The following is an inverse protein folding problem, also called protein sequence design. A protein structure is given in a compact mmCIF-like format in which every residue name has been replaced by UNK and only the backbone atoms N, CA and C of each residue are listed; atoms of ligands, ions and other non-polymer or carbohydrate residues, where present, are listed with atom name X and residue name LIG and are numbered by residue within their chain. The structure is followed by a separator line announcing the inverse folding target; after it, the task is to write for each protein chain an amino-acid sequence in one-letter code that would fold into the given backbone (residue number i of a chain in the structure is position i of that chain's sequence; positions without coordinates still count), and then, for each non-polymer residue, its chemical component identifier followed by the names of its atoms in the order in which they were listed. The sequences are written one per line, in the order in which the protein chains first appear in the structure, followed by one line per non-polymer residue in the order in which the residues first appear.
data_IF_561964688946
#
_entry.id   IF_561964688946
#
_cell.length_a   1.000
_cell.length_b   1.000
_cell.length_c   1.000
_cell.angle_alpha   90.00
_cell.angle_beta   90.00
_cell.angle_gamma   90.00
#
_symmetry.space_group_name_H-M   'P 1'
#
loop_
_entity.id
_entity.type
_entity.pdbx_description
1 polymer ?
#
# COMPACT_ATOMS: atom_id res chain seq x y z
N UNK A 1 25.46 11.43 13.74
CA UNK A 1 25.04 10.47 13.67
C UNK A 1 23.23 10.26 13.92
N UNK A 2 22.68 11.11 13.51
CA UNK A 2 21.53 10.91 13.13
C UNK A 2 20.49 9.95 12.20
N UNK A 3 20.92 9.60 11.17
CA UNK A 3 20.76 8.78 9.93
C UNK A 3 20.01 7.60 10.15
N UNK A 4 20.97 6.59 11.80
CA UNK A 4 20.50 5.22 11.70
C UNK A 4 19.01 5.14 12.54
N UNK A 5 18.72 6.23 13.46
CA UNK A 5 17.61 6.06 13.90
C UNK A 5 16.67 6.45 13.44
N UNK A 6 16.59 7.77 12.77
CA UNK A 6 15.39 8.28 11.57
C UNK A 6 14.78 6.41 10.54
N UNK A 7 15.94 6.10 9.99
CA UNK A 7 15.53 4.68 9.03
C UNK A 7 15.14 3.76 10.28
N UNK A 8 15.68 3.38 11.15
CA UNK A 8 15.06 2.77 11.94
C UNK A 8 13.14 2.74 12.17
N UNK A 9 13.20 3.91 12.67
CA UNK A 9 11.49 4.20 13.07
C UNK A 9 10.44 4.56 11.72
N UNK A 10 11.31 4.59 10.76
CA UNK A 10 11.01 4.33 9.12
C UNK A 10 10.46 3.04 8.73
N UNK A 11 11.46 2.22 9.10
CA UNK A 11 10.68 0.89 9.04
C UNK A 11 10.07 0.41 9.54
N UNK A 12 10.22 0.41 11.17
CA UNK A 12 9.49 0.15 12.17
C UNK A 12 7.56 0.52 11.62
N UNK A 13 7.35 1.77 10.81
CA UNK A 13 6.36 2.30 10.45
C UNK A 13 5.74 1.78 9.34
N UNK A 14 6.45 1.17 8.83
CA UNK A 14 6.34 0.83 7.47
C UNK A 14 5.58 -0.62 7.88
N UNK A 15 6.45 -1.46 8.53
CA UNK A 15 5.53 -2.68 8.93
C UNK A 15 4.65 -2.33 9.72
N UNK A 16 4.03 -1.21 10.33
CA UNK A 16 2.80 -0.77 10.90
C UNK A 16 1.63 -0.58 9.98
N UNK A 17 1.68 0.32 8.68
CA UNK A 17 1.11 0.34 7.81
C UNK A 17 0.76 -0.75 6.76
N UNK A 18 1.70 -1.56 6.89
CA UNK A 18 1.32 -2.78 5.84
C UNK A 18 0.38 -4.22 7.28
N UNK A 19 0.53 -3.89 8.03
CA UNK A 19 -0.25 -4.93 9.25
C UNK A 19 -1.65 -4.73 9.01
N UNK A 20 -2.47 -6.29 8.31
CA UNK A 20 -3.45 -6.36 8.67
C UNK A 20 -4.44 -6.07 9.41
N UNK A 21 -4.12 -6.29 11.01
CA UNK A 21 -4.68 -5.97 12.07
C UNK A 21 -4.88 -4.38 12.79
N UNK A 22 -4.11 -3.56 11.92
CA UNK A 22 -3.97 -2.29 12.40
C UNK A 22 -5.21 -0.99 11.47
N UNK A 23 -5.78 -0.68 12.13
CA UNK A 23 -7.17 0.31 11.92
C UNK A 23 -6.33 1.07 11.00
N UNK A 24 -7.60 2.40 10.39
CA UNK A 24 -7.13 2.89 9.21
C UNK A 24 -6.24 4.25 10.00
N UNK A 25 -7.05 4.38 11.02
CA UNK A 25 -6.21 5.97 11.53
C UNK A 25 -4.63 5.40 11.93
N UNK A 26 -4.45 4.58 12.51
CA UNK A 26 -3.10 4.31 13.06
C UNK A 26 -2.35 4.05 11.74
N UNK A 27 -2.69 3.27 10.41
CA UNK A 27 -2.15 3.13 9.97
C UNK A 27 -1.79 4.80 8.85
N UNK A 28 -2.78 5.32 8.77
CA UNK A 28 -2.41 7.00 8.42
C UNK A 28 -1.47 7.93 9.55
N UNK A 29 -1.63 7.84 10.74
CA UNK A 29 -0.53 7.81 11.68
C UNK A 29 1.02 7.51 11.54
N UNK A 30 0.96 6.63 11.25
CA UNK A 30 2.44 5.63 10.85
C UNK A 30 2.88 6.52 9.08
N UNK A 31 1.97 6.57 8.70
CA UNK A 31 2.11 7.27 6.96
C UNK A 31 2.85 8.72 6.93
N UNK A 32 1.95 9.19 7.89
CA UNK A 32 2.38 10.32 8.18
C UNK A 32 4.02 10.53 8.84
N UNK A 33 4.26 10.14 10.07
CA UNK A 33 5.67 9.32 9.95
C UNK A 33 6.54 9.83 9.42
N UNK A 34 6.32 8.62 8.42
CA UNK A 34 7.22 7.77 7.30
C UNK A 34 7.60 9.27 6.51
N UNK A 35 6.34 10.35 5.75
CA UNK A 35 6.74 11.45 5.29
C UNK A 35 7.13 12.44 6.12
N UNK A 36 7.00 12.84 7.07
CA UNK A 36 7.75 13.54 7.91
C UNK A 36 9.52 13.30 8.06
N UNK A 37 9.82 12.22 7.57
CA UNK A 37 11.57 11.69 7.87
C UNK A 37 12.09 11.01 6.53
N UNK A 38 11.08 11.02 5.34
CA UNK A 38 12.11 10.64 4.10
C UNK A 38 12.05 11.65 3.13
N UNK A 39 12.68 12.01 2.30
CA UNK A 39 12.94 13.08 0.94
C UNK A 39 11.51 12.45 -0.43
N UNK A 40 11.71 13.75 -0.75
CA UNK A 40 10.54 13.30 -1.82
C UNK A 40 10.38 12.63 -2.79
N UNK A 41 11.79 11.96 -3.42
CA UNK A 41 12.02 10.78 -3.74
C UNK A 41 11.98 9.50 -3.36
N UNK A 42 12.31 9.16 -2.17
CA UNK A 42 11.85 7.55 -1.40
C UNK A 42 10.61 8.32 -1.17
N UNK A 43 9.88 9.02 -0.67
CA UNK A 43 8.12 9.23 -0.99
C UNK A 43 7.46 8.42 -1.98
N UNK A 44 7.73 9.23 -3.15
CA UNK A 44 7.25 8.98 -3.98
C UNK A 44 7.40 7.32 -3.99
N UNK A 45 8.61 6.63 -4.42
CA UNK A 45 9.05 5.28 -4.27
C UNK A 45 7.85 4.73 -3.08
N UNK A 46 7.84 4.75 -2.04
CA UNK A 46 6.99 4.58 -1.03
C UNK A 46 5.42 4.41 -1.23
N UNK A 47 4.69 5.49 -1.54
CA UNK A 47 3.51 5.92 -2.29
C UNK A 47 2.83 4.89 -3.45
N UNK A 48 4.18 4.29 -4.29
CA UNK A 48 3.68 3.37 -5.44
C UNK A 48 3.45 2.35 -4.40
N UNK A 49 4.87 1.36 -3.51
CA UNK A 49 4.62 0.55 -3.19
C UNK A 49 2.94 0.30 -2.21
N UNK A 50 2.62 1.40 -1.75
CA UNK A 50 1.40 1.33 -0.80
C UNK A 50 -0.37 1.59 -2.01
N UNK A 51 -0.06 2.19 -3.14
CA UNK A 51 -1.02 1.90 -4.29
C UNK A 51 -0.73 0.71 -4.65
N UNK A 52 -0.01 -0.21 -5.22
CA UNK A 52 0.27 -1.40 -5.62
C UNK A 52 -0.31 -2.37 -4.57
N UNK A 53 -0.10 -2.45 -3.29
CA UNK A 53 -0.35 -3.32 -2.37
C UNK A 53 -2.22 -3.08 -2.20
N UNK A 54 -2.59 -2.27 -2.27
CA UNK A 54 -3.36 -1.53 -1.90
C UNK A 54 -4.34 -2.36 -3.63
N UNK A 55 -4.16 -2.24 -4.72
CA UNK A 55 -4.64 -2.57 -5.78
C UNK A 55 -4.48 -4.10 -5.39
N UNK A 56 -3.38 -4.71 -5.16
CA UNK A 56 -3.38 -6.40 -5.20
C UNK A 56 -4.47 -7.00 -4.11
N UNK A 57 -4.53 -6.13 -2.79
CA UNK A 57 -5.81 -6.29 -1.78
C UNK A 57 -7.18 -6.26 -2.62
N UNK A 58 -7.28 -5.37 -3.28
CA UNK A 58 -9.02 -5.15 -3.52
C UNK A 58 -8.69 -5.86 -4.68
N UNK A 59 -8.07 -6.33 -5.73
CA UNK A 59 -8.24 -7.48 -7.26
C UNK A 59 -7.96 -8.72 -6.16
N UNK A 60 -7.41 -9.52 -5.21
CA UNK A 60 -7.97 -10.25 -4.31
C UNK A 60 -9.46 -10.47 -3.93
N UNK A 61 -9.73 -9.40 -3.32
CA UNK A 61 -10.92 -9.27 -2.56
C UNK A 61 -12.45 -9.75 -3.54
N UNK A 62 -11.99 -8.55 -4.87
CA UNK A 62 -13.01 -8.51 -6.05
C UNK A 62 -13.00 -10.25 -6.50
N UNK A 63 -11.89 -10.90 -6.69
CA UNK A 63 -11.41 -12.08 -7.42
C UNK A 63 -12.36 -13.34 -6.50
N UNK A 64 -11.72 -12.86 -4.97
CA UNK A 64 -12.89 -13.87 -4.13
C UNK A 64 -14.05 -13.53 -4.38
N UNK A 65 -14.81 -12.48 -4.50
CA UNK A 65 -15.96 -12.23 -4.67
C UNK A 65 -17.06 -12.76 -5.93
N UNK A 66 -15.63 -12.56 -7.00
CA UNK A 66 -15.89 -13.20 -8.42
C UNK A 66 -16.11 -14.87 -8.58
N UNK A 67 -15.49 -15.52 -7.62
CA UNK A 67 -15.92 -16.69 -7.25
C UNK A 67 -16.48 -17.37 -6.59
N UNK A 68 -17.53 -15.89 -6.28
CA UNK A 68 -18.75 -15.86 -6.01
C UNK A 68 -20.20 -15.88 -6.95
N UNK A 69 -19.32 -14.59 -8.11
CA UNK A 69 -20.29 -14.46 -8.64
C UNK A 69 -19.60 -14.00 -10.40
N UNK A 70 -19.83 -15.05 -11.36
CA UNK A 70 -19.36 -15.18 -12.73
C UNK A 70 -19.63 -13.96 -13.43
N UNK A 71 -18.10 -13.09 -13.48
CA UNK A 71 -18.52 -12.35 -14.62
C UNK A 71 -16.97 -11.99 -15.33
N UNK A 72 -16.53 -12.94 -16.11
CA UNK A 72 -15.11 -12.87 -16.50
C UNK A 72 -14.54 -11.27 -16.92
N UNK A 73 -15.78 -10.80 -17.41
CA UNK A 73 -15.48 -9.20 -18.56
C UNK A 73 -14.78 -7.84 -17.25
N UNK A 74 -14.97 -7.42 -16.00
CA UNK A 74 -14.84 -6.60 -15.01
C UNK A 74 -13.17 -6.66 -15.07
N UNK A 75 -12.62 -7.86 -14.86
CA UNK A 75 -11.07 -8.00 -14.10
C UNK A 75 -10.25 -8.08 -15.58
N UNK A 76 -10.21 -8.57 -16.75
CA UNK A 76 -9.87 -7.85 -17.77
C UNK A 76 -9.36 -6.43 -17.94
N UNK A 77 -10.73 -5.85 -17.79
CA UNK A 77 -10.71 -3.97 -17.55
C UNK A 77 -10.02 -3.15 -16.70
N UNK A 78 -9.57 -3.89 -15.02
CA UNK A 78 -9.60 -3.54 -14.09
C UNK A 78 -7.80 -4.10 -14.55
N UNK A 79 -7.55 -5.09 -14.70
CA UNK A 79 -5.56 -5.36 -15.26
C UNK A 79 -5.26 -4.87 -16.41
N UNK A 80 -6.00 -4.35 -17.59
CA UNK A 80 -5.37 -3.49 -18.21
C UNK A 80 -5.20 -2.35 -17.32
N UNK A 81 -5.45 -1.68 -16.40
CA UNK A 81 -5.93 -0.49 -15.94
C UNK A 81 -4.83 -0.40 -14.86
N UNK A 82 -4.06 -1.52 -14.67
CA UNK A 82 -2.72 -1.66 -13.63
C UNK A 82 -1.66 -1.77 -14.54
N UNK A 83 -1.81 -2.23 -15.80
CA UNK A 83 -0.82 -2.06 -16.57
C UNK A 83 -0.26 -1.40 -17.13
N UNK A 84 -1.19 -0.28 -17.15
CA UNK A 84 -1.19 1.60 -17.76
C UNK A 84 -0.36 2.46 -16.59
N UNK A 85 -0.55 1.90 -15.80
CA UNK A 85 -0.27 3.13 -14.05
C UNK A 85 0.98 2.34 -13.98
#
# INVERSE_FOLDING_TARGET
MFGKRNQLDVRKSTSKIQDPKKDLTTRIKHLKNILDNVDVSEAKGFLKQILVMFITYYMTVLYKQKVIYDNEIILEQVFLIILIL
#
